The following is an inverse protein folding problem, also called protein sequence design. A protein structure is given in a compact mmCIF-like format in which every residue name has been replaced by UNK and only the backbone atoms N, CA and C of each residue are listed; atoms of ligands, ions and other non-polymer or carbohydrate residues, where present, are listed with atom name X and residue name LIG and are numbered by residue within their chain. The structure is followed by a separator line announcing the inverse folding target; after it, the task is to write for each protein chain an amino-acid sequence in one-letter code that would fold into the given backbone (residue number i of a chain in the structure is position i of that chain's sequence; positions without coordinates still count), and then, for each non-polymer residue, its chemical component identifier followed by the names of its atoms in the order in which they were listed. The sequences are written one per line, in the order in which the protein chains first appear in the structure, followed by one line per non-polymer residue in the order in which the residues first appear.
data_IF_299572976053
#
_entry.id   IF_299572976053
#
_cell.length_a   1.000
_cell.length_b   1.000
_cell.length_c   1.000
_cell.angle_alpha   90.00
_cell.angle_beta   90.00
_cell.angle_gamma   90.00
#
_symmetry.space_group_name_H-M   'P 1'
#
loop_
_entity.id
_entity.type
_entity.pdbx_description
1 polymer ?
#
# COMPACT_ATOMS: atom_id res chain seq x y z
N UNK A 1 15.71 -17.45 17.87
CA UNK A 1 14.81 -17.15 17.43
C UNK A 1 15.04 -16.44 16.20
N UNK A 2 14.83 -16.67 14.79
CA UNK A 2 15.01 -15.85 13.73
C UNK A 2 13.60 -15.38 13.60
N UNK A 3 13.67 -13.73 13.70
CA UNK A 3 12.02 -13.16 13.70
C UNK A 3 11.53 -13.37 12.33
N UNK A 4 10.43 -13.36 12.39
CA UNK A 4 9.31 -14.09 11.14
C UNK A 4 9.40 -12.91 10.71
N UNK A 5 9.78 -12.54 9.31
CA UNK A 5 9.50 -10.86 8.67
C UNK A 5 7.91 -11.26 8.29
N UNK A 6 7.46 -10.45 8.81
CA UNK A 6 5.77 -10.51 8.15
C UNK A 6 6.18 -9.77 6.50
N UNK A 7 5.36 -9.88 5.52
CA UNK A 7 5.49 -9.14 4.17
C UNK A 7 3.30 -8.83 3.94
N UNK A 8 3.50 -7.55 3.11
CA UNK A 8 2.02 -7.25 3.22
C UNK A 8 1.25 -8.74 2.86
N UNK A 9 0.40 -8.94 3.44
CA UNK A 9 -1.28 -10.25 2.50
C UNK A 9 -1.31 -9.52 1.57
N UNK A 10 -1.72 -8.94 1.19
CA UNK A 10 -2.11 -8.05 -0.45
C UNK A 10 -1.06 -8.45 -1.24
N UNK A 11 -2.12 -8.38 -2.39
CA UNK A 11 -1.31 -8.21 -3.78
C UNK A 11 -1.76 -6.81 -4.26
N UNK A 12 -0.85 -5.76 -3.89
CA UNK A 12 -1.77 -4.99 -4.17
C UNK A 12 -0.53 -3.87 -5.32
N UNK A 13 -0.73 -3.17 -6.07
CA UNK A 13 -0.33 -2.68 -7.67
C UNK A 13 0.49 -2.19 -6.80
N UNK A 14 1.36 -1.30 -7.46
CA UNK A 14 2.62 -0.16 -7.06
C UNK A 14 3.10 -0.53 -5.55
N UNK A 15 2.90 -1.68 -4.99
CA UNK A 15 3.39 -2.27 -3.54
C UNK A 15 4.64 -1.99 -3.16
N UNK A 16 5.32 -1.39 -1.95
CA UNK A 16 6.20 -0.64 -1.84
C UNK A 16 7.36 -1.90 -0.98
N UNK A 17 7.00 -3.25 -1.38
CA UNK A 17 7.74 -4.35 -0.41
C UNK A 17 8.89 -4.40 -1.04
N UNK A 18 9.39 -4.25 -2.65
CA UNK A 18 10.40 -4.52 -2.71
C UNK A 18 11.40 -3.38 -2.40
N UNK A 19 10.84 -2.24 -2.98
CA UNK A 19 11.13 -0.88 -2.37
C UNK A 19 12.13 -0.77 -0.84
N UNK A 20 11.59 -1.40 -0.05
CA UNK A 20 11.95 -1.49 1.05
C UNK A 20 13.51 -1.56 1.67
N UNK A 21 14.09 -2.37 0.66
CA UNK A 21 15.34 -2.19 0.77
C UNK A 21 16.13 -1.19 0.01
N UNK A 22 15.66 -0.29 -0.05
CA UNK A 22 16.17 1.46 -0.50
C UNK A 22 15.69 1.80 0.12
N UNK A 23 14.49 1.74 0.61
CA UNK A 23 13.62 2.90 1.16
C UNK A 23 13.93 3.27 2.92
N UNK A 24 14.64 1.82 3.45
CA UNK A 24 14.91 1.99 4.67
C UNK A 24 15.58 3.01 5.48
N UNK A 25 16.72 3.18 4.12
CA UNK A 25 18.49 3.57 4.64
C UNK A 25 17.97 4.94 4.65
N UNK A 26 16.76 5.82 3.98
CA UNK A 26 16.20 7.26 4.26
C UNK A 26 15.14 7.62 5.33
N UNK A 27 14.61 6.20 5.71
CA UNK A 27 13.55 6.99 7.20
C UNK A 27 14.22 7.38 8.00
N UNK A 28 13.70 8.44 8.58
CA UNK A 28 14.34 9.19 9.64
C UNK A 28 14.72 8.22 10.67
N UNK A 29 16.06 8.44 12.10
CA UNK A 29 16.09 7.61 12.66
C UNK A 29 15.27 7.93 13.95
N UNK A 30 14.49 8.67 14.32
CA UNK A 30 13.46 8.50 15.56
C UNK A 30 12.21 9.44 14.71
N UNK A 31 11.37 8.75 15.47
CA UNK A 31 9.82 9.44 15.43
C UNK A 31 9.27 8.77 16.33
N UNK A 32 8.04 9.77 17.02
CA UNK A 32 7.02 8.87 17.92
C UNK A 32 5.71 8.75 17.95
N UNK A 33 5.31 9.38 16.12
CA UNK A 33 3.96 8.84 15.39
C UNK A 33 4.48 8.85 14.19
N UNK A 34 3.39 8.21 13.50
CA UNK A 34 4.06 7.11 11.73
C UNK A 34 2.61 7.63 11.67
N UNK A 35 2.53 8.20 10.16
CA UNK A 35 1.39 8.69 8.97
C UNK A 35 1.82 8.06 7.72
N UNK A 36 0.84 6.74 7.59
CA UNK A 36 0.68 6.78 5.72
C UNK A 36 -0.98 7.08 5.62
N UNK A 37 -0.25 8.41 4.39
CA UNK A 37 -2.26 8.89 4.18
C UNK A 37 -2.87 7.87 2.76
N UNK A 38 -1.79 6.93 2.27
CA UNK A 38 -2.20 6.13 1.01
C UNK A 38 -1.87 4.70 1.35
N UNK A 39 -2.36 4.15 2.45
CA UNK A 39 -1.29 2.55 3.04
C UNK A 39 -2.16 1.90 1.96
N UNK A 40 -2.50 1.58 1.28
CA UNK A 40 -2.62 0.55 0.27
C UNK A 40 -2.71 -0.79 0.95
N UNK A 41 -1.65 -1.60 0.21
CA UNK A 41 -0.70 -2.22 0.39
C UNK A 41 -0.37 -2.64 1.62
N UNK A 42 -0.03 -1.48 2.60
CA UNK A 42 0.49 -1.19 3.94
C UNK A 42 2.23 -1.94 3.88
N UNK A 43 3.01 -2.13 2.84
CA UNK A 43 4.48 -2.80 3.02
C UNK A 43 4.89 -1.87 3.95
N UNK A 44 5.03 -0.52 4.07
CA UNK A 44 5.90 0.04 4.86
C UNK A 44 5.85 0.09 6.00
N UNK A 45 4.61 0.59 6.50
CA UNK A 45 3.91 0.30 7.91
C UNK A 45 4.16 -0.85 8.17
N UNK A 46 3.77 -2.29 7.73
CA UNK A 46 4.22 -3.16 8.22
C UNK A 46 5.90 -3.40 8.72
N UNK A 47 6.76 -3.01 8.04
CA UNK A 47 8.17 -3.48 8.06
C UNK A 47 8.62 -2.08 9.39
N UNK A 48 7.85 -1.14 9.11
CA UNK A 48 8.72 0.02 10.24
C UNK A 48 7.65 -0.72 11.63
N UNK A 49 6.65 -1.04 12.21
CA UNK A 49 5.98 -1.72 12.91
C UNK A 49 6.92 -3.00 13.59
N UNK A 50 7.01 -3.73 12.43
CA UNK A 50 8.02 -5.09 13.40
C UNK A 50 9.47 -4.56 13.51
N UNK A 51 9.90 -3.62 12.94
CA UNK A 51 11.19 -3.12 13.50
C UNK A 51 10.98 -2.32 14.55
N UNK A 52 10.00 -1.78 15.13
CA UNK A 52 9.83 -0.74 16.22
C UNK A 52 8.66 -1.62 17.03
N UNK A 53 8.53 -2.93 17.21
CA UNK A 53 7.76 -3.54 18.07
C UNK A 53 8.34 -3.11 19.85
N UNK A 54 9.57 -3.37 19.75
CA UNK A 54 9.72 -2.69 21.33
C UNK A 54 9.93 -1.12 21.32
N UNK A 55 9.06 -0.47 20.81
CA UNK A 55 8.89 0.97 21.10
C UNK A 55 7.44 1.01 20.48
N UNK A 56 6.96 0.52 22.28
CA UNK A 56 5.18 0.42 22.54
C UNK A 56 4.84 1.75 22.42
N UNK A 57 5.41 2.92 22.25
CA UNK A 57 4.96 4.00 22.21
C UNK A 57 4.61 4.70 21.32
N UNK A 58 4.84 4.23 20.31
CA UNK A 58 4.55 4.57 18.42
C UNK A 58 3.38 4.80 18.13
N UNK A 59 2.44 5.61 17.62
CA UNK A 59 1.53 5.13 16.93
C UNK A 59 1.67 5.35 15.51
N UNK A 60 0.85 4.62 15.02
CA UNK A 60 0.53 4.44 13.40
C UNK A 60 -0.60 5.07 13.10
N UNK A 61 -0.48 5.74 12.40
CA UNK A 61 -1.96 5.83 11.66
C UNK A 61 -1.59 5.48 10.28
N UNK A 62 -2.65 4.70 9.64
CA UNK A 62 -2.50 4.21 8.29
C UNK A 62 -4.20 4.67 7.86
N UNK A 63 -4.05 5.64 6.76
CA UNK A 63 -5.18 5.98 5.98
C UNK A 63 -5.34 5.62 3.98
N UNK A 64 -6.52 4.78 3.90
CA UNK A 64 -6.95 5.17 2.84
C UNK A 64 -8.48 5.12 2.52
N UNK A 65 -8.30 5.65 0.91
CA UNK A 65 -9.81 6.29 0.33
C UNK A 65 -10.46 5.62 -0.11
N UNK A 66 -10.02 4.02 -0.48
CA UNK A 66 -10.80 3.20 -0.65
C UNK A 66 -11.08 2.64 0.63
N UNK A 67 -12.70 2.74 1.25
CA UNK A 67 -13.21 1.92 1.95
C UNK A 67 -13.26 0.42 1.96
N UNK A 68 -12.70 -0.49 0.76
CA UNK A 68 -12.47 -1.92 0.68
C UNK A 68 -11.19 -1.98 1.55
N UNK A 69 -10.08 -1.40 1.20
CA UNK A 69 -8.93 -1.42 1.90
C UNK A 69 -8.85 -1.33 3.59
N UNK A 70 -9.40 -0.11 3.65
CA UNK A 70 -9.79 0.11 5.15
C UNK A 70 -10.43 -0.77 5.55
N UNK A 71 -11.33 -0.98 5.57
CA UNK A 71 -12.19 -2.50 6.18
C UNK A 71 -11.68 -3.79 6.29
N UNK A 72 -10.68 -3.95 5.74
CA UNK A 72 -9.63 -5.30 5.65
C UNK A 72 -8.85 -5.25 6.23
N UNK A 73 -8.21 -3.79 6.61
CA UNK A 73 -6.67 -3.79 7.32
C UNK A 73 -7.72 -3.54 9.03
N UNK A 74 -8.60 -2.92 9.31
CA UNK A 74 -9.32 -2.95 10.22
C UNK A 74 -9.92 -4.23 10.78
N UNK A 75 -9.99 -4.71 9.86
CA UNK A 75 -11.35 -6.23 10.55
C UNK A 75 -9.89 -7.24 10.64
N UNK A 76 -8.75 -7.00 9.95
CA UNK A 76 -7.57 -8.22 9.86
C UNK A 76 -7.06 -7.44 11.22
N UNK A 77 -7.12 -6.47 12.02
CA UNK A 77 -6.83 -5.93 12.94
C UNK A 77 -7.27 -6.71 14.26
N UNK A 78 -8.94 -5.99 14.53
CA UNK A 78 -10.31 -6.76 15.14
C UNK A 78 -10.70 -7.65 15.41
N UNK A 79 -10.42 -8.53 14.26
CA UNK A 79 -11.20 -9.89 14.10
C UNK A 79 -10.42 -10.65 13.45
N UNK A 80 -9.64 -10.46 13.32
CA UNK A 80 -7.99 -11.93 12.81
C UNK A 80 -8.51 -13.46 12.68
N UNK A 81 -8.80 -13.68 14.08
CA UNK A 81 -9.59 -15.17 13.55
C UNK A 81 -10.33 -14.94 12.78
N UNK A 82 -11.66 -14.63 13.70
CA UNK A 82 -12.49 -14.98 12.38
C UNK A 82 -12.80 -14.65 11.08
N UNK A 83 -11.91 -13.28 10.71
CA UNK A 83 -11.78 -13.24 8.75
C UNK A 83 -10.83 -14.44 8.86
N UNK A 84 -9.98 -14.74 9.24
CA UNK A 84 -9.27 -16.65 8.65
C UNK A 84 -10.15 -17.68 8.52
N UNK A 85 -11.04 -17.64 9.71
CA UNK A 85 -11.77 -18.91 9.48
C UNK A 85 -12.87 -19.01 8.31
N UNK A 86 -13.62 -17.53 8.32
CA UNK A 86 -14.61 -17.51 6.76
C UNK A 86 -13.97 -17.66 5.66
N UNK A 87 -12.84 -17.15 5.72
CA UNK A 87 -11.74 -16.90 3.93
C UNK A 87 -11.61 -18.35 3.62
N UNK A 88 -11.18 -19.54 5.15
CA UNK A 88 -11.01 -20.83 5.11
C UNK A 88 -12.32 -21.56 4.70
N UNK A 89 -13.19 -20.88 5.06
CA UNK A 89 -14.56 -21.30 5.17
C UNK A 89 -14.97 -21.37 3.33
N UNK A 90 -15.00 -19.96 2.39
CA UNK A 90 -14.40 -19.97 1.88
C UNK A 90 -13.85 -20.84 0.73
N UNK A 91 -12.59 -20.72 0.95
CA UNK A 91 -11.71 -21.77 0.20
C UNK A 91 -11.91 -23.15 0.02
N UNK A 92 -12.48 -23.71 0.92
CA UNK A 92 -13.03 -25.44 1.38
C UNK A 92 -14.47 -25.40 0.48
N UNK A 93 -14.93 -24.29 0.29
CA UNK A 93 -17.23 -24.46 -0.47
C UNK A 93 -17.07 -24.44 -1.40
N UNK A 94 -15.67 -23.66 -2.55
CA UNK A 94 -15.96 -23.39 -3.56
C UNK A 94 -14.89 -24.20 -4.01
N UNK A 95 -15.21 -25.17 -5.38
CA UNK A 95 -14.07 -25.57 -6.49
C UNK A 95 -14.04 -24.92 -7.35
N UNK A 96 -15.31 -24.29 -8.43
CA UNK A 96 -15.00 -22.83 -9.47
C UNK A 96 -15.07 -22.10 -8.98
N UNK A 97 -14.08 -21.31 -9.52
CA UNK A 97 -13.26 -20.11 -9.00
C UNK A 97 -14.11 -19.10 -9.97
N UNK A 98 -14.98 -19.44 -10.89
CA UNK A 98 -15.44 -18.01 -11.83
C UNK A 98 -16.66 -18.09 -10.92
N UNK A 99 -17.56 -19.04 -10.50
CA UNK A 99 -18.56 -19.02 -9.46
C UNK A 99 -18.15 -18.08 -8.31
N UNK A 100 -17.72 -18.63 -7.55
CA UNK A 100 -17.13 -17.63 -6.66
C UNK A 100 -16.99 -16.52 -6.87
N UNK A 101 -16.12 -15.95 -8.10
CA UNK A 101 -16.12 -14.38 -8.59
C UNK A 101 -17.20 -13.66 -8.56
N UNK A 102 -18.29 -14.40 -9.07
CA UNK A 102 -19.49 -13.90 -10.00
C UNK A 102 -20.69 -13.79 -8.55
N UNK A 103 -20.34 -14.40 -7.47
CA UNK A 103 -21.04 -14.98 -6.34
C UNK A 103 -20.35 -13.35 -5.33
N UNK A 104 -19.52 -13.34 -5.43
CA UNK A 104 -18.79 -12.00 -4.63
C UNK A 104 -18.94 -10.57 -5.67
N UNK A 105 -19.03 -10.68 -6.71
CA UNK A 105 -19.39 -9.31 -7.50
C UNK A 105 -20.82 -8.78 -7.36
N UNK A 106 -21.55 -9.76 -7.03
CA UNK A 106 -23.34 -10.06 -7.11
C UNK A 106 -23.62 -9.29 -5.97
N UNK A 107 -22.93 -9.63 -5.11
CA UNK A 107 -22.95 -9.43 -3.45
C UNK A 107 -22.38 -7.97 -2.97
N UNK A 108 -21.19 -7.65 -3.60
CA UNK A 108 -20.78 -6.33 -3.67
C UNK A 108 -22.03 -4.97 -3.90
N UNK A 109 -22.90 -5.50 -4.86
CA UNK A 109 -23.98 -4.46 -4.88
C UNK A 109 -24.64 -4.28 -4.21
N UNK A 110 -24.66 -5.42 -2.97
CA UNK A 110 -25.90 -5.10 -1.22
C UNK A 110 -24.88 -4.24 -0.87
N UNK A 111 -25.59 -3.79 0.09
CA UNK A 111 -25.12 -3.16 1.44
C UNK A 111 -24.38 -4.14 2.24
N UNK A 112 -22.86 -4.29 2.11
CA UNK A 112 -22.35 -4.94 2.99
C UNK A 112 -21.69 -4.64 4.41
N UNK A 113 -22.14 -5.21 5.37
CA UNK A 113 -21.04 -4.54 6.55
C UNK A 113 -19.17 -4.89 6.47
N UNK A 114 -19.06 -4.05 7.44
CA UNK A 114 -17.01 -4.21 7.39
C UNK A 114 -16.39 -5.18 7.18
N UNK A 115 -16.83 -6.47 8.14
CA UNK A 115 -16.47 -7.66 7.98
C UNK A 115 -16.56 -7.93 6.66
N UNK A 116 -18.12 -8.15 5.60
CA UNK A 116 -18.16 -8.99 4.88
C UNK A 116 -17.42 -8.31 3.56
N UNK A 117 -17.03 -7.18 3.83
CA UNK A 117 -16.30 -6.30 2.77
C UNK A 117 -14.55 -6.48 2.67
N UNK A 118 -14.40 -6.69 4.09
CA UNK A 118 -13.16 -7.13 4.27
C UNK A 118 -13.03 -8.90 3.94
N UNK A 119 -13.67 -9.26 3.73
CA UNK A 119 -13.76 -10.91 3.22
C UNK A 119 -13.22 -10.54 1.71
N UNK A 120 -14.66 -10.11 1.73
CA UNK A 120 -15.03 -10.29 0.02
C UNK A 120 -13.47 -9.59 -0.63
N UNK A 121 -12.68 -8.56 -0.49
CA UNK A 121 -11.50 -7.39 -0.88
C UNK A 121 -10.51 -8.59 -0.79
N UNK A 122 -10.55 -9.33 0.39
CA UNK A 122 -9.43 -10.34 0.52
C UNK A 122 -9.28 -11.39 -0.66
N UNK A 123 -10.59 -12.07 -0.83
CA UNK A 123 -10.88 -13.29 -1.79
C UNK A 123 -10.53 -12.55 -3.27
N UNK A 124 -11.22 -11.32 -3.39
CA UNK A 124 -11.33 -11.00 -4.76
C UNK A 124 -9.74 -9.96 -5.40
N UNK A 125 -8.83 -10.10 -4.28
CA UNK A 125 -7.77 -9.67 -4.53
C UNK A 125 -6.82 -10.71 -5.00
N UNK A 126 -7.38 -12.26 -4.27
CA UNK A 126 -6.50 -13.35 -4.23
C UNK A 126 -6.93 -14.04 -5.72
N UNK A 127 -7.97 -13.80 -6.49
CA UNK A 127 -9.07 -14.49 -7.76
C UNK A 127 -8.92 -13.36 -8.50
N UNK A 128 -8.58 -12.11 -8.87
CA UNK A 128 -8.70 -11.37 -9.62
C UNK A 128 -7.09 -11.12 -10.44
N UNK A 129 -7.25 -10.95 -12.12
CA UNK A 129 -5.49 -10.38 -12.39
C UNK A 129 -4.95 -9.34 -11.64
N UNK A 130 -3.79 -9.55 -11.77
CA UNK A 130 -3.06 -8.71 -10.76
C UNK A 130 -3.33 -8.41 -9.60
N UNK A 131 -4.35 -8.58 -8.80
CA UNK A 131 -5.18 -8.45 -7.61
C UNK A 131 -5.98 -7.23 -7.60
N UNK A 132 -6.20 -6.56 -8.62
CA UNK A 132 -6.99 -5.11 -9.13
C UNK A 132 -8.46 -5.91 -8.54
N UNK A 133 -8.95 -5.55 -7.82
CA UNK A 133 -10.30 -5.96 -7.18
C UNK A 133 -11.60 -5.66 -8.11
N UNK A 134 -11.20 -4.23 -8.60
CA UNK A 134 -12.47 -3.12 -9.00
C UNK A 134 -12.71 -3.37 -10.46
N UNK A 135 -11.20 -3.73 -10.89
CA UNK A 135 -11.04 -3.71 -12.69
C UNK A 135 -10.45 -4.85 -13.20
N UNK A 136 -9.66 -5.49 -12.34
CA UNK A 136 -9.10 -6.69 -12.80
C UNK A 136 -8.98 -8.26 -13.05
N UNK A 137 -10.60 -8.18 -13.25
CA UNK A 137 -11.67 -9.97 -14.10
C UNK A 137 -11.20 -10.63 -12.96
N UNK A 138 -11.53 -11.54 -13.40
CA UNK A 138 -11.54 -13.12 -13.07
C UNK A 138 -10.00 -13.92 -13.65
N UNK A 139 -9.32 -14.25 -12.87
CA UNK A 139 -8.47 -15.07 -13.28
C UNK A 139 -8.31 -16.60 -12.66
N UNK A 140 -8.51 -17.30 -13.54
CA UNK A 140 -8.18 -18.87 -13.33
C UNK A 140 -6.88 -19.30 -12.27
N UNK A 141 -5.60 -18.89 -13.18
CA UNK A 141 -4.63 -19.31 -12.87
C UNK A 141 -4.08 -18.46 -11.38
N UNK A 142 -4.55 -17.00 -11.17
CA UNK A 142 -5.10 -16.42 -10.21
C UNK A 142 -5.49 -17.18 -8.20
N UNK A 143 -6.95 -18.23 -8.91
CA UNK A 143 -7.36 -18.86 -8.56
C UNK A 143 -6.52 -19.87 -8.14
N UNK A 144 -6.41 -20.53 -9.03
CA UNK A 144 -5.28 -21.50 -8.51
C UNK A 144 -3.65 -21.80 -7.20
N UNK A 145 -3.03 -20.34 -7.86
CA UNK A 145 -1.80 -20.18 -7.74
C UNK A 145 -1.79 -19.36 -6.47
N UNK A 146 -2.93 -17.88 -6.43
CA UNK A 146 -2.62 -16.94 -5.53
C UNK A 146 -3.91 -17.49 -4.08
N UNK A 147 -5.35 -17.84 -4.54
CA UNK A 147 -6.02 -18.45 -3.27
C UNK A 147 -5.58 -19.75 -2.63
N UNK A 148 -4.66 -19.59 -2.37
CA UNK A 148 -3.73 -20.76 -1.10
C UNK A 148 -4.01 -20.75 0.23
N UNK A 149 -3.61 -21.99 0.85
CA UNK A 149 -3.37 -22.06 1.83
C UNK A 149 -2.30 -21.09 2.51
N UNK A 150 -1.50 -20.98 1.63
CA UNK A 150 0.18 -19.69 2.16
C UNK A 150 -0.56 -18.98 2.48
N UNK A 151 -1.62 -18.64 1.77
CA UNK A 151 -2.17 -17.24 1.20
C UNK A 151 -2.83 -16.65 2.41
N UNK A 152 -3.47 -17.72 2.86
CA UNK A 152 -4.20 -17.24 3.95
C UNK A 152 -3.55 -17.27 5.50
N UNK A 153 -2.80 -18.26 5.60
CA UNK A 153 -2.11 -18.34 6.49
C UNK A 153 -0.97 -16.82 6.89
N UNK A 154 -0.89 -16.36 5.68
CA UNK A 154 -0.39 -14.92 6.11
C UNK A 154 -0.86 -13.80 6.79
N UNK A 155 -2.55 -13.85 7.42
CA UNK A 155 -3.14 -13.37 7.67
C UNK A 155 -2.84 -13.51 9.47
N UNK A 156 -2.20 -14.96 9.55
CA UNK A 156 -2.18 -14.86 11.29
C UNK A 156 -0.99 -14.05 11.68
N UNK A 157 -1.48 -13.71 13.05
CA UNK A 157 -0.31 -12.97 13.68
C UNK A 157 -0.44 -11.56 13.11
N UNK A 158 -1.29 -11.36 12.18
CA UNK A 158 -0.86 -9.55 11.15
C UNK A 158 -1.62 -8.62 12.93
N UNK A 159 -2.98 -8.85 13.52
CA UNK A 159 -3.08 -7.92 14.75
C UNK A 159 -2.08 -8.02 15.73
N UNK A 160 -1.20 -8.83 16.35
CA UNK A 160 -0.07 -8.16 16.59
C UNK A 160 0.64 -7.73 16.22
N UNK A 161 1.00 -7.37 14.94
CA UNK A 161 1.88 -6.49 13.88
C UNK A 161 1.04 -5.14 14.17
N UNK A 162 -0.46 -4.86 13.67
CA UNK A 162 -1.42 -4.25 13.73
C UNK A 162 -1.63 -3.55 14.36
N UNK A 163 -1.32 -3.87 16.03
CA UNK A 163 -1.71 -3.74 17.37
C UNK A 163 -1.73 -2.02 17.40
N UNK A 164 -0.80 -1.34 17.23
CA UNK A 164 -0.18 0.09 17.99
C UNK A 164 -1.17 0.76 16.71
N UNK A 165 -2.00 0.00 15.08
CA UNK A 165 -2.29 1.30 14.04
C UNK A 165 -3.84 1.38 14.31
N UNK A 166 -3.78 2.77 14.14
CA UNK A 166 -4.70 3.51 13.88
C UNK A 166 -5.34 3.58 12.21
N UNK A 167 -6.25 3.01 12.10
CA UNK A 167 -6.99 2.63 10.76
C UNK A 167 -7.99 3.88 10.26
N UNK A 168 -7.73 4.95 9.48
CA UNK A 168 -8.91 6.00 8.72
C UNK A 168 -8.93 5.41 7.86
N UNK A 169 -10.36 6.13 7.42
CA UNK A 169 -11.31 5.88 5.71
C UNK A 169 -11.35 7.86 5.30
N UNK A 170 -10.34 8.56 5.29
CA UNK A 170 -10.73 9.90 4.82
C UNK A 170 -9.97 10.60 3.72
N UNK A 171 -10.18 11.70 3.23
CA UNK A 171 -9.32 12.51 2.90
C UNK A 171 -8.03 12.20 3.12
N UNK A 172 -6.77 12.02 2.46
CA UNK A 172 -5.52 12.68 3.22
C UNK A 172 -4.72 13.75 4.21
N UNK A 173 -5.90 14.67 3.26
CA UNK A 173 -5.32 15.54 4.00
C UNK A 173 -5.40 16.30 5.28
N UNK A 174 -6.65 15.34 5.35
CA UNK A 174 -7.26 15.10 7.39
C UNK A 174 -6.00 14.77 7.97
N UNK A 175 -5.12 13.38 7.65
CA UNK A 175 -3.96 13.19 8.61
C UNK A 175 -2.37 13.81 8.22
N UNK A 176 -2.56 14.87 7.07
CA UNK A 176 -1.52 15.63 6.78
C UNK A 176 -1.99 17.08 7.96
N UNK A 177 -2.98 17.21 8.10
CA UNK A 177 -3.52 18.57 9.01
C UNK A 177 -3.17 18.33 10.30
N UNK A 178 -3.46 17.17 10.94
CA UNK A 178 -3.41 16.47 12.44
C UNK A 178 -2.47 16.84 12.89
N UNK A 179 -2.25 17.75 13.97
CA UNK A 179 -1.36 18.24 14.98
C UNK A 179 -0.55 16.82 15.16
N UNK A 180 0.77 16.99 15.67
CA UNK A 180 1.71 15.64 16.15
C UNK A 180 2.49 16.39 17.01
N UNK A 181 3.26 15.32 17.41
CA UNK A 181 5.09 15.52 18.09
C UNK A 181 6.07 14.83 17.21
N UNK A 182 6.96 15.06 16.51
CA UNK A 182 7.71 14.25 16.51
C UNK A 182 7.15 13.28 15.05
N UNK A 183 6.85 14.00 14.19
CA UNK A 183 5.49 13.09 13.37
C UNK A 183 6.49 12.58 11.74
N UNK A 184 6.80 11.81 11.57
CA UNK A 184 7.28 11.22 9.89
C UNK A 184 6.20 10.65 9.49
N UNK A 185 5.82 11.23 7.76
CA UNK A 185 5.28 10.71 7.28
C UNK A 185 5.75 9.80 5.96
N UNK A 186 5.12 9.25 5.87
CA UNK A 186 5.41 8.47 4.39
C UNK A 186 4.51 8.29 3.37
N UNK A 187 4.49 8.48 2.16
CA UNK A 187 3.09 9.03 1.23
C UNK A 187 3.65 8.28 -0.47
N UNK A 188 2.90 7.27 -0.67
CA UNK A 188 2.89 6.81 -2.17
C UNK A 188 1.73 7.05 -2.95
N UNK A 189 1.12 7.84 -2.89
CA UNK A 189 0.05 8.30 -3.72
C UNK A 189 0.11 7.71 -5.03
N UNK A 190 -1.50 7.48 -5.81
CA UNK A 190 -1.68 7.66 -7.22
C UNK A 190 -0.22 8.71 -7.78
N UNK A 191 0.42 7.88 -8.95
CA UNK A 191 1.40 8.48 -10.10
C UNK A 191 1.00 8.89 -10.88
N UNK A 192 1.95 9.90 -11.30
CA UNK A 192 0.90 10.96 -12.64
C UNK A 192 1.64 10.23 -13.88
N UNK A 193 2.25 9.07 -14.52
CA UNK A 193 2.17 8.46 -15.32
C UNK A 193 1.19 7.21 -15.35
N UNK A 194 0.94 6.93 -13.94
CA UNK A 194 -0.74 5.90 -14.25
C UNK A 194 -1.64 6.93 -14.45
N UNK A 195 -2.06 7.49 -14.32
CA UNK A 195 -3.47 8.29 -14.98
C UNK A 195 -3.90 8.14 -16.03
N UNK A 196 -2.89 7.58 -16.95
CA UNK A 196 -3.71 6.38 -18.19
C UNK A 196 -4.63 5.64 -17.55
N UNK A 197 -4.28 4.93 -16.33
CA UNK A 197 -4.11 3.19 -15.79
C UNK A 197 -5.03 3.18 -14.75
N UNK A 198 -6.23 2.50 -15.27
CA UNK A 198 -7.62 2.28 -14.21
C UNK A 198 -6.73 1.20 -13.12
N UNK A 199 -6.23 1.50 -12.19
CA UNK A 199 -6.03 0.63 -11.56
C UNK A 199 -6.78 0.37 -10.18
N UNK A 200 -7.05 1.62 -9.63
CA UNK A 200 -7.62 1.60 -8.55
C UNK A 200 -8.97 2.49 -8.28
N UNK A 201 -10.19 2.20 -7.32
CA UNK A 201 -11.42 3.11 -7.65
C UNK A 201 -12.06 2.32 -8.70
N UNK A 202 -13.88 2.61 -8.47
CA UNK A 202 -15.02 1.76 -9.25
C UNK A 202 -14.62 2.84 -10.70
N UNK A 203 -13.95 1.89 -11.98
CA UNK A 203 -13.41 2.15 -12.85
C UNK A 203 -12.37 3.55 -13.32
N UNK A 204 -11.81 3.14 -12.07
CA UNK A 204 -10.20 3.98 -12.48
C UNK A 204 -10.49 5.25 -11.59
N UNK A 205 -11.50 6.33 -10.88
CA UNK A 205 -11.39 7.27 -10.66
C UNK A 205 -10.54 7.86 -9.41
N UNK A 206 -10.10 6.80 -8.70
CA UNK A 206 -9.19 7.09 -7.80
C UNK A 206 -7.77 7.59 -8.22
N UNK A 207 -7.55 7.06 -9.24
CA UNK A 207 -6.33 7.76 -10.03
C UNK A 207 -6.54 8.77 -11.32
N UNK A 208 -7.01 8.93 -12.06
CA UNK A 208 -7.89 9.70 -12.95
C UNK A 208 -8.21 11.09 -12.78
N UNK A 209 -8.31 11.53 -11.35
CA UNK A 209 -8.84 12.50 -10.35
C UNK A 209 -8.11 12.90 -9.68
N UNK A 210 -6.81 12.59 -9.38
CA UNK A 210 -5.77 12.67 -8.63
C UNK A 210 -5.24 13.88 -8.33
N UNK A 211 -5.14 15.16 -7.20
CA UNK A 211 -4.73 16.35 -8.23
C UNK A 211 -3.25 16.63 -7.08
N UNK A 212 -2.78 16.24 -7.93
CA UNK A 212 -1.30 16.57 -7.87
C UNK A 212 -0.50 17.75 -6.95
N UNK A 213 -0.84 18.72 -7.98
CA UNK A 213 -0.88 19.98 -7.15
C UNK A 213 -1.03 20.31 -6.15
N UNK A 214 -2.24 20.32 -5.47
CA UNK A 214 -2.84 20.00 -4.30
C UNK A 214 -2.31 19.30 -3.19
N UNK A 215 -1.74 18.40 -3.99
CA UNK A 215 -0.91 16.92 -3.09
C UNK A 215 0.43 17.97 -2.46
N UNK A 216 1.11 18.90 -3.66
CA UNK A 216 2.52 19.44 -3.12
C UNK A 216 2.17 20.56 -1.91
N UNK A 217 0.95 21.46 -2.62
CA UNK A 217 0.42 22.37 -1.40
C UNK A 217 0.64 22.17 -0.21
N UNK A 218 -0.10 20.68 0.31
CA UNK A 218 -0.25 20.55 1.16
C UNK A 218 1.21 20.09 2.03
N UNK A 219 2.02 19.73 0.96
CA UNK A 219 3.32 19.46 1.46
C UNK A 219 4.34 20.33 1.99
N UNK A 220 4.08 21.43 0.86
CA UNK A 220 4.62 22.43 1.11
C UNK A 220 4.11 23.35 2.48
N UNK A 221 2.99 23.06 3.25
CA UNK A 221 2.61 23.80 4.70
C UNK A 221 2.48 22.54 5.60
N UNK A 222 3.14 21.51 5.32
CA UNK A 222 3.72 20.73 6.61
C UNK A 222 4.80 21.10 7.44
N UNK A 223 4.49 20.95 8.70
CA UNK A 223 5.51 20.92 9.77
C UNK A 223 6.14 19.16 10.00
N UNK A 224 5.94 18.92 9.31
CA UNK A 224 6.15 17.17 9.78
C UNK A 224 6.79 16.48 8.44
N UNK A 225 8.10 15.74 9.16
CA UNK A 225 9.06 15.09 8.23
C UNK A 225 8.18 14.36 7.20
N UNK A 226 8.49 14.22 6.16
CA UNK A 226 7.47 13.32 4.89
C UNK A 226 8.51 12.95 4.20
N UNK A 227 8.40 11.42 4.16
CA UNK A 227 9.18 11.06 2.74
C UNK A 227 7.72 10.47 1.58
N UNK A 228 8.17 11.05 0.14
CA UNK A 228 7.41 10.77 -0.48
C UNK A 228 7.99 9.97 -2.24
N UNK A 229 7.20 8.88 -2.42
CA UNK A 229 7.75 8.35 -3.28
C UNK A 229 7.01 8.64 -4.65
N UNK A 230 7.11 8.97 -6.12
CA UNK A 230 6.82 9.33 -7.45
C UNK A 230 7.44 8.53 -8.21
N UNK A 231 6.73 8.65 -9.70
CA UNK A 231 7.26 8.36 -10.90
C UNK A 231 8.12 9.35 -10.91
N UNK A 232 9.07 9.27 -11.89
CA UNK A 232 9.97 10.53 -12.46
C UNK A 232 9.83 11.01 -13.43
N UNK A 233 8.96 12.26 -14.00
CA UNK A 233 8.18 12.84 -14.34
C UNK A 233 8.73 14.39 -14.71
N UNK A 234 8.87 14.78 -15.84
CA UNK A 234 9.36 16.63 -15.53
C UNK A 234 8.36 17.57 -14.95
N UNK A 235 6.83 17.31 -14.56
CA UNK A 235 6.15 17.95 -13.99
C UNK A 235 6.43 17.41 -12.40
N UNK A 236 6.38 16.45 -11.84
CA UNK A 236 6.83 16.01 -10.64
C UNK A 236 8.02 16.93 -10.35
N UNK A 237 9.29 16.56 -11.16
CA UNK A 237 10.27 17.49 -11.23
C UNK A 237 10.23 18.73 -10.61
N UNK A 238 9.17 19.53 -11.33
CA UNK A 238 8.79 20.90 -11.39
C UNK A 238 7.92 21.31 -9.91
N UNK A 239 7.20 20.39 -9.63
CA UNK A 239 5.88 21.02 -8.63
C UNK A 239 6.96 20.49 -7.29
N UNK A 240 8.15 19.88 -7.18
CA UNK A 240 8.67 19.58 -5.77
C UNK A 240 10.16 20.21 -5.77
N UNK A 241 10.79 21.07 -6.73
CA UNK A 241 11.75 21.70 -7.11
C UNK A 241 12.50 22.33 -5.86
N UNK A 242 11.42 22.71 -4.57
CA UNK A 242 11.79 23.34 -3.52
C UNK A 242 12.10 22.04 -2.38
N UNK A 243 12.44 21.16 -2.96
CA UNK A 243 12.65 20.02 -1.75
C UNK A 243 13.48 19.02 -2.14
N UNK A 244 14.45 18.57 -1.32
CA UNK A 244 15.04 17.09 -1.41
C UNK A 244 14.75 16.28 -2.83
N UNK A 245 15.31 16.11 -3.56
CA UNK A 245 14.74 14.96 -4.97
C UNK A 245 16.08 13.83 -4.62
N UNK A 246 15.85 12.83 -4.95
CA UNK A 246 16.56 11.61 -4.84
C UNK A 246 16.00 10.79 -6.34
N UNK A 247 16.60 10.58 -6.81
CA UNK A 247 16.26 9.17 -8.06
C UNK A 247 16.58 7.74 -7.46
N UNK A 248 15.75 6.87 -7.58
CA UNK A 248 15.96 5.57 -7.40
C UNK A 248 15.54 4.48 -8.32
N UNK A 249 16.64 3.41 -8.82
CA UNK A 249 15.81 2.60 -9.77
C UNK A 249 15.14 1.38 -8.96
N UNK A 250 14.14 1.10 -9.30
CA UNK A 250 13.18 -0.42 -9.01
C UNK A 250 12.87 -1.15 -10.17
N UNK A 251 13.72 -2.49 -10.29
CA UNK A 251 13.40 -3.31 -11.38
C UNK A 251 11.94 -4.03 -10.76
N UNK A 252 10.83 -3.55 -11.84
CA UNK A 252 9.91 -4.28 -11.95
C UNK A 252 9.22 -5.65 -11.98
N UNK A 253 8.95 -6.37 -11.51
CA UNK A 253 9.13 -8.19 -12.16
C UNK A 253 8.03 -8.54 -12.78
N UNK A 254 7.24 -7.91 -13.65
CA UNK A 254 6.27 -7.75 -14.21
C UNK A 254 7.02 -7.63 -15.68
N UNK A 255 7.61 -8.43 -16.50
CA UNK A 255 7.55 -9.00 -17.88
C UNK A 255 6.31 -8.70 -18.55
N UNK A 256 6.25 -7.98 -19.23
CA UNK A 256 5.27 -8.58 -20.59
C UNK A 256 5.83 -9.00 -21.12
N UNK A 257 5.23 -10.75 -21.72
CA UNK A 257 5.48 -12.15 -21.98
C UNK A 257 6.20 -11.20 -23.57
N UNK A 258 6.36 -10.63 -24.17
CA UNK A 258 7.27 -9.74 -25.39
C UNK A 258 7.99 -8.55 -24.72
N UNK A 259 8.41 -7.84 -23.83
CA UNK A 259 9.98 -7.35 -23.75
C UNK A 259 10.43 -8.55 -22.88
N UNK A 260 11.88 -8.39 -24.01
CA UNK A 260 13.30 -8.81 -23.32
C UNK A 260 14.11 -8.65 -22.44
N UNK A 261 13.75 -7.47 -21.55
CA UNK A 261 14.58 -6.92 -20.69
C UNK A 261 13.37 -5.95 -19.46
N UNK A 262 13.37 -6.10 -18.83
CA UNK A 262 12.19 -5.69 -17.90
C UNK A 262 12.64 -4.10 -17.77
N UNK A 263 11.94 -3.06 -17.97
CA UNK A 263 12.03 -1.15 -18.23
C UNK A 263 12.19 -1.70 -16.42
N UNK A 264 13.52 -0.18 -16.25
CA UNK A 264 13.82 0.43 -14.96
C UNK A 264 13.01 1.39 -15.08
N UNK A 265 11.80 1.32 -14.15
CA UNK A 265 11.05 2.63 -13.58
C UNK A 265 12.24 3.11 -12.65
N UNK A 266 12.41 4.51 -13.59
CA UNK A 266 13.01 5.29 -12.49
C UNK A 266 11.98 6.09 -11.47
N UNK A 267 12.02 6.02 -10.32
CA UNK A 267 11.18 6.65 -9.40
C UNK A 267 12.11 7.56 -8.63
N UNK A 268 11.56 8.84 -7.90
CA UNK A 268 11.50 9.98 -7.14
C UNK A 268 11.66 9.83 -5.62
N UNK A 269 12.23 9.71 -4.75
CA UNK A 269 11.99 9.71 -3.39
C UNK A 269 12.12 11.66 -3.15
N UNK A 270 11.03 11.95 -2.62
CA UNK A 270 10.87 13.25 -2.07
C UNK A 270 11.04 13.90 -0.97
N UNK A 271 11.60 14.99 -0.17
CA UNK A 271 11.60 15.09 1.19
C UNK A 271 11.66 16.45 1.62
N UNK A 272 11.42 16.60 2.75
CA UNK A 272 11.30 17.98 3.01
C UNK A 272 12.53 18.25 4.15
N UNK A 273 13.43 16.90 4.53
CA UNK A 273 14.79 16.94 4.82
C UNK A 273 15.90 16.23 4.20
N UNK A 274 17.11 16.05 4.38
CA UNK A 274 18.32 16.32 3.66
C UNK A 274 18.18 14.30 3.50
N UNK A 275 18.62 14.24 2.41
CA UNK A 275 19.09 12.48 1.85
C UNK A 275 20.17 12.10 1.36
N UNK A 276 20.99 11.94 2.59
CA UNK A 276 22.21 12.45 2.54
C UNK A 276 23.13 11.27 1.42
N UNK A 277 22.59 10.21 1.83
CA UNK A 277 23.09 8.65 1.15
C UNK A 277 22.73 9.24 -0.60
N UNK A 278 21.99 9.97 -0.92
CA UNK A 278 21.80 10.22 -2.60
C UNK A 278 22.57 10.88 -3.12
N UNK A 279 23.81 11.80 -2.25
CA UNK A 279 24.46 12.79 -2.42
C UNK A 279 25.89 11.91 -2.96
N UNK A 280 26.33 10.69 -2.12
CA UNK A 280 27.32 9.64 -2.63
C UNK A 280 27.26 9.21 -3.71
N UNK A 281 25.96 8.71 -3.82
CA UNK A 281 25.67 7.79 -5.40
C UNK A 281 25.62 8.99 -6.36
N UNK A 282 25.97 10.01 -6.35
CA UNK A 282 26.10 11.14 -7.48
C UNK A 282 27.36 11.53 -7.88
N UNK A 283 28.43 10.90 -7.00
CA UNK A 283 30.07 11.11 -7.41
C UNK A 283 31.08 10.02 -7.79
N UNK A 284 30.13 8.88 -7.79
CA UNK A 284 30.95 7.40 -7.99
C UNK A 284 30.09 7.09 -9.43
N UNK A 285 30.41 7.98 -10.85
CA UNK A 285 30.54 7.25 -11.70
C UNK A 285 31.71 7.13 -12.39
#
# INVERSE_FOLDING_TARGET
MNARFYKSPLRYPGGKSRAIKILKDYFPKSFNEYREPFFGGGSVGIYLAQNLLHRKQIQFFANDFNADVYCFWHILKTQNQALINEIQNIKNSYKNGRELYENLLNRRNKNLDDFQRAMDFFVLNRITFSGVVDCGGYSQKAFESRFTQSSIERLKNMDTILQNFIFINESYENLLQKEGKDVFIFLDPPYYSATKSRLYGKKGDLHTGFNHQKLCENLKNTKHKFLLTYDDSELIRELYKDFYICEYSLQYGMNNYKQTQAAKGAELLISNFSLEKCQISMWSA
#
